data_IF_803336613334
#
_entry.id   IF_803336613334
#
_cell.length_a   1.000
_cell.length_b   1.000
_cell.length_c   1.000
_cell.angle_alpha   90.00
_cell.angle_beta   90.00
_cell.angle_gamma   90.00
#
_symmetry.space_group_name_H-M   'P 1'
#
loop_
_entity.id
_entity.type
_entity.pdbx_description
1 polymer ?
#
# COMPACT_ATOMS: atom_id res chain seq x y z
N UNK A 1 7.01 -0.36 6.17
CA UNK A 1 5.48 -0.27 5.42
C UNK A 1 4.90 -1.00 5.29
N UNK A 2 4.70 -2.39 6.02
CA UNK A 2 3.52 -3.24 6.98
C UNK A 2 2.84 -3.00 7.78
N UNK A 3 3.70 -2.64 8.85
CA UNK A 3 3.30 -2.01 9.86
C UNK A 3 2.48 -0.62 10.11
N UNK A 4 2.47 0.26 8.85
CA UNK A 4 2.23 1.00 8.65
C UNK A 4 0.84 1.09 8.07
N UNK A 5 0.66 -0.04 6.93
CA UNK A 5 -0.48 -0.26 6.11
C UNK A 5 -1.30 -1.34 7.15
N UNK A 6 -0.81 -1.84 8.41
CA UNK A 6 -1.90 -2.78 9.25
C UNK A 6 -2.08 -1.86 10.24
N UNK A 7 -1.74 -0.61 10.77
CA UNK A 7 -2.56 0.28 11.41
C UNK A 7 -3.39 1.00 10.66
N UNK A 8 -3.20 1.27 9.70
CA UNK A 8 -4.34 1.91 8.99
C UNK A 8 -5.22 1.18 8.51
N UNK A 9 -5.28 -0.27 8.33
CA UNK A 9 -6.39 -0.82 7.99
C UNK A 9 -7.32 -1.39 9.35
N UNK A 10 -6.42 -1.46 10.45
CA UNK A 10 -7.09 -1.70 11.61
C UNK A 10 -7.52 -0.65 12.36
N UNK A 11 -7.63 0.41 11.61
CA UNK A 11 -8.12 1.92 12.27
C UNK A 11 -9.20 2.35 11.19
N UNK A 12 -9.75 1.49 10.16
CA UNK A 12 -10.57 1.62 9.41
C UNK A 12 -11.88 0.30 10.11
N UNK A 13 -10.76 -0.58 9.90
CA UNK A 13 -12.03 -2.05 10.47
C UNK A 13 -12.49 -1.71 11.95
N UNK A 14 -11.50 -1.12 12.93
CA UNK A 14 -11.95 -0.50 13.99
C UNK A 14 -13.00 0.55 14.02
N UNK A 15 -13.24 1.35 13.00
CA UNK A 15 -14.20 2.35 12.94
C UNK A 15 -15.65 1.57 11.88
N UNK A 16 -15.57 0.56 11.09
CA UNK A 16 -16.17 0.05 11.28
C UNK A 16 -16.88 -1.05 11.84
N UNK A 17 -15.97 -1.78 12.81
CA UNK A 17 -17.34 -2.32 13.85
C UNK A 17 -17.80 -1.68 14.45
N UNK A 18 -17.49 0.00 14.64
CA UNK A 18 -18.50 0.27 15.51
C UNK A 18 -19.23 1.08 14.98
N UNK A 19 -19.51 1.03 14.22
CA UNK A 19 -20.67 1.18 13.11
C UNK A 19 -22.40 0.60 13.54
N UNK A 20 -23.37 0.95 13.85
CA UNK A 20 -24.56 0.11 14.17
C UNK A 20 -25.42 0.04 12.79
N UNK A 21 -25.34 0.41 11.65
CA UNK A 21 -25.53 0.14 10.22
C UNK A 21 -23.88 -0.41 9.39
N UNK A 22 -23.69 -1.78 9.40
CA UNK A 22 -22.70 -2.35 9.06
C UNK A 22 -22.91 -2.35 7.40
N UNK A 23 -24.12 -1.70 6.63
CA UNK A 23 -24.15 -1.92 5.15
C UNK A 23 -24.10 -0.28 4.73
N UNK A 24 -24.66 0.52 5.43
CA UNK A 24 -24.46 1.72 5.27
C UNK A 24 -23.21 2.32 5.14
N UNK A 25 -22.06 1.98 6.53
CA UNK A 25 -21.44 2.36 6.47
C UNK A 25 -19.72 1.76 5.61
N UNK A 26 -19.91 0.60 4.92
CA UNK A 26 -19.58 0.41 3.44
C UNK A 26 -19.88 0.84 2.15
N UNK A 27 -21.26 1.28 2.25
CA UNK A 27 -21.87 2.46 1.31
C UNK A 27 -20.89 3.51 1.19
N UNK A 28 -20.21 4.23 2.57
CA UNK A 28 -20.09 5.02 2.61
C UNK A 28 -18.32 4.93 2.07
N UNK A 29 -17.84 4.46 2.81
CA UNK A 29 -16.70 3.86 2.02
C UNK A 29 -16.30 3.48 0.37
N UNK A 30 -17.13 3.10 -0.14
CA UNK A 30 -17.34 2.71 -1.84
C UNK A 30 -17.24 4.04 -2.24
N UNK A 31 -18.00 4.96 -1.59
CA UNK A 31 -18.94 6.22 -2.47
C UNK A 31 -17.49 7.67 -2.28
N UNK A 32 -17.01 7.29 -1.58
CA UNK A 32 -15.62 8.13 -1.27
C UNK A 32 -14.57 7.51 -1.99
N UNK A 33 -13.88 6.12 -2.07
CA UNK A 33 -13.67 5.62 -2.99
C UNK A 33 -14.07 5.97 -4.59
N UNK A 34 -15.16 5.91 -4.88
CA UNK A 34 -16.03 6.14 -6.42
C UNK A 34 -15.45 8.01 -6.50
N UNK A 35 -15.90 8.64 -5.54
CA UNK A 35 -15.60 9.86 -5.70
C UNK A 35 -14.17 10.61 -6.04
N UNK A 36 -13.08 10.14 -5.53
CA UNK A 36 -11.67 10.19 -5.51
C UNK A 36 -11.58 9.75 -7.00
N UNK A 37 -11.55 8.44 -7.38
CA UNK A 37 -11.04 8.32 -8.49
C UNK A 37 -12.01 8.59 -9.60
N UNK A 38 -13.63 9.13 -9.64
CA UNK A 38 -14.10 9.40 -11.06
C UNK A 38 -13.67 10.85 -10.93
N UNK A 39 -13.21 11.74 -9.99
CA UNK A 39 -12.54 13.07 -9.87
C UNK A 39 -11.33 13.09 -10.49
N UNK A 40 -10.99 13.79 -11.94
CA UNK A 40 -9.76 14.14 -12.59
C UNK A 40 -8.51 14.73 -11.86
N UNK A 41 -8.89 15.27 -11.38
CA UNK A 41 -7.62 16.33 -10.37
C UNK A 41 -7.59 15.74 -9.26
N UNK A 42 -8.21 15.63 -8.24
CA UNK A 42 -8.05 14.49 -7.06
C UNK A 42 -7.22 13.19 -7.64
N UNK A 43 -7.42 12.63 -8.70
CA UNK A 43 -6.19 11.79 -9.44
C UNK A 43 -4.92 11.68 -9.61
N UNK A 44 -4.73 12.99 -10.47
CA UNK A 44 -3.66 14.11 -10.75
C UNK A 44 -2.79 14.05 -9.05
N UNK A 45 -3.32 14.90 -8.69
CA UNK A 45 -3.34 15.27 -7.25
C UNK A 45 -2.51 13.75 -6.40
N UNK A 46 -3.23 12.49 -6.28
CA UNK A 46 -2.89 11.37 -5.53
C UNK A 46 -1.43 11.10 -6.18
N UNK A 47 -1.53 10.88 -7.38
CA UNK A 47 0.34 10.42 -7.97
C UNK A 47 0.93 11.79 -7.96
N UNK A 48 0.89 12.83 -7.99
CA UNK A 48 1.84 13.75 -7.80
C UNK A 48 2.72 13.11 -5.73
N UNK A 49 1.33 12.80 -4.90
CA UNK A 49 2.01 13.11 -3.73
C UNK A 49 2.60 11.36 -3.55
N UNK A 50 2.34 10.67 -4.52
CA UNK A 50 2.74 8.92 -4.53
C UNK A 50 4.30 9.23 -5.22
N UNK A 51 4.56 10.23 -6.19
CA UNK A 51 5.98 10.51 -6.61
C UNK A 51 6.50 11.55 -5.70
N UNK A 52 6.42 12.11 -4.80
CA UNK A 52 7.30 13.07 -3.86
C UNK A 52 7.06 11.33 -2.60
N UNK A 53 6.38 11.13 -2.34
CA UNK A 53 6.80 10.20 -1.43
C UNK A 53 7.74 8.69 -1.46
N UNK A 54 7.69 8.37 -2.95
CA UNK A 54 8.49 7.73 -3.29
C UNK A 54 10.29 8.17 -3.45
N UNK A 55 10.24 9.71 -3.82
CA UNK A 55 11.46 10.32 -3.87
C UNK A 55 11.53 10.53 -2.25
N UNK A 56 11.02 10.55 -1.18
CA UNK A 56 10.98 10.75 0.17
C UNK A 56 11.90 9.61 0.59
N UNK A 57 11.22 8.33 -0.04
CA UNK A 57 11.20 7.33 0.42
C UNK A 57 13.18 6.56 -0.02
N UNK A 58 13.12 6.74 -1.51
CA UNK A 58 14.31 6.55 -1.91
C UNK A 58 15.46 7.56 -1.18
N UNK A 59 15.41 8.44 -0.61
CA UNK A 59 16.13 9.44 0.16
C UNK A 59 16.52 8.52 1.93
N UNK A 60 15.73 7.83 2.18
CA UNK A 60 15.32 7.72 3.63
C UNK A 60 16.48 5.89 3.33
N UNK A 61 16.11 5.46 2.36
CA UNK A 61 17.23 3.64 2.21
C UNK A 61 18.01 4.40 1.60
N UNK A 62 18.41 5.10 1.04
CA UNK A 62 19.79 5.26 0.58
C UNK A 62 20.60 5.95 1.31
N UNK A 63 20.30 6.44 2.33
CA UNK A 63 21.14 6.93 3.50
C UNK A 63 21.50 5.82 4.35
N UNK A 64 20.09 4.78 4.33
CA UNK A 64 20.58 3.18 5.29
C UNK A 64 21.41 2.25 4.43
N UNK A 65 21.33 2.23 3.46
CA UNK A 65 22.65 1.77 2.58
C UNK A 65 23.69 2.08 2.34
N UNK A 66 23.70 3.22 2.54
CA UNK A 66 25.20 4.14 2.16
C UNK A 66 25.59 4.69 0.89
N UNK A 67 24.25 4.66 0.06
CA UNK A 67 24.04 4.82 -1.07
C UNK A 67 23.77 6.05 -1.53
N UNK A 68 24.25 6.65 -2.99
CA UNK A 68 23.47 7.17 -3.81
C UNK A 68 21.40 7.51 -3.65
N UNK A 69 21.01 8.84 -3.09
CA UNK A 69 19.54 8.90 -3.49
C UNK A 69 19.38 8.57 -5.27
N UNK A 70 20.38 9.05 -5.84
CA UNK A 70 19.86 8.74 -7.32
C UNK A 70 20.31 7.28 -7.91
N UNK A 71 21.08 5.79 -7.20
CA UNK A 71 21.15 5.04 -8.04
C UNK A 71 19.67 4.42 -7.90
N UNK A 72 19.53 3.45 -8.97
CA UNK A 72 18.50 2.97 -9.23
C UNK A 72 18.27 2.44 -7.96
N UNK A 73 18.59 1.34 -7.11
CA UNK A 73 17.99 0.63 -6.17
C UNK A 73 17.34 1.25 -4.91
N UNK A 74 18.10 2.47 -4.78
CA UNK A 74 17.21 3.21 -3.40
C UNK A 74 15.39 3.38 -4.19
N UNK A 75 15.43 4.13 -5.38
CA UNK A 75 14.78 4.43 -6.36
C UNK A 75 13.38 3.14 -6.10
N UNK A 76 13.54 2.15 -7.13
CA UNK A 76 13.07 0.99 -7.48
C UNK A 76 12.48 0.40 -6.23
N UNK A 77 13.26 0.52 -4.84
CA UNK A 77 12.82 -0.10 -3.92
C UNK A 77 12.01 0.87 -3.07
N UNK A 78 11.95 2.08 -3.41
CA UNK A 78 11.18 3.00 -2.81
C UNK A 78 10.14 2.69 -3.75
N UNK A 79 9.87 2.34 -4.90
CA UNK A 79 8.46 2.25 -5.87
C UNK A 79 7.91 1.29 -5.09
N UNK A 80 8.66 0.02 -5.20
CA UNK A 80 7.83 -1.04 -4.77
C UNK A 80 7.64 -0.99 -3.50
N UNK A 81 7.72 -0.45 -2.56
CA UNK A 81 7.39 -0.81 -1.59
C UNK A 81 6.27 0.01 -1.14
N UNK A 82 6.23 1.28 -2.02
CA UNK A 82 4.57 2.68 -1.93
C UNK A 82 3.80 1.99 -2.74
N UNK A 83 4.01 0.98 -3.74
CA UNK A 83 2.97 -0.12 -4.42
C UNK A 83 2.28 -0.91 -3.58
N UNK A 84 2.28 -1.05 -2.45
CA UNK A 84 1.82 -1.96 -1.61
C UNK A 84 0.57 -1.26 -0.93
N UNK A 85 0.80 0.07 -1.11
CA UNK A 85 -0.27 1.11 -0.70
C UNK A 85 -1.93 0.77 -1.62
N UNK A 86 -1.67 1.13 -3.02
CA UNK A 86 -2.66 1.38 -4.23
C UNK A 86 -3.58 -0.22 -3.47
N UNK A 87 -2.65 -1.75 -3.77
CA UNK A 87 -3.01 -2.90 -3.67
C UNK A 87 -3.50 -3.23 -1.82
N UNK A 88 -3.93 -2.05 -0.87
CA UNK A 88 -4.55 -2.34 0.24
C UNK A 88 -6.25 -1.74 -0.36
N UNK A 89 -5.64 -0.51 -1.06
CA UNK A 89 -7.47 -0.05 -1.35
C UNK A 89 -7.93 -1.31 -2.21
N UNK A 90 -6.99 -1.55 -3.27
CA UNK A 90 -7.78 -2.38 -4.09
C UNK A 90 -8.44 -3.79 -3.51
N UNK A 91 -7.82 -4.25 -2.57
CA UNK A 91 -7.82 -5.74 -1.65
C UNK A 91 -9.26 -5.07 -0.75
N UNK A 92 -9.03 -3.94 -0.15
CA UNK A 92 -9.98 -3.47 0.50
C UNK A 92 -11.58 -3.01 0.09
N UNK A 93 -11.30 -2.40 -1.59
CA UNK A 93 -12.60 -2.90 -2.48
C UNK A 93 -13.30 -3.68 -2.60
N UNK A 94 -12.49 -4.84 -3.56
CA UNK A 94 -12.71 -6.35 -3.71
C UNK A 94 -13.46 -6.63 -2.28
N UNK A 95 -13.30 -6.81 -1.31
CA UNK A 95 -13.68 -7.73 -0.26
C UNK A 95 -14.69 -7.02 0.70
N UNK A 96 -14.62 -5.51 0.63
CA UNK A 96 -16.02 -5.14 1.33
C UNK A 96 -17.20 -5.20 1.18
N UNK A 97 -17.26 -6.00 -0.05
CA UNK A 97 -19.37 -6.57 -0.26
C UNK A 97 -19.14 -7.88 0.12
N UNK A 98 -17.34 -8.48 0.22
CA UNK A 98 -17.91 -9.75 0.25
C UNK A 98 -17.75 -10.42 2.18
N UNK A 99 -16.92 -9.42 2.76
CA UNK A 99 -16.29 -10.00 4.35
C UNK A 99 -17.97 -9.30 4.97
N UNK A 100 -18.34 -10.87 5.81
CA UNK A 100 -19.40 -10.65 6.60
C UNK A 100 -19.20 -10.18 8.37
N UNK A 101 -17.65 -9.76 8.70
CA UNK A 101 -17.32 -9.12 9.80
C UNK A 101 -16.26 -8.69 9.73
N UNK A 102 -16.14 -7.53 10.32
CA UNK A 102 -14.99 -6.63 10.28
C UNK A 102 -13.70 -7.05 10.37
N UNK A 103 -13.64 -7.92 11.39
CA UNK A 103 -12.23 -9.14 11.36
C UNK A 103 -11.65 -9.87 9.99
N UNK A 104 -12.80 -10.55 9.11
CA UNK A 104 -12.87 -11.27 8.03
C UNK A 104 -12.14 -10.27 7.26
N UNK A 105 -13.04 -8.80 7.18
CA UNK A 105 -12.05 -7.53 6.19
C UNK A 105 -11.23 -7.43 6.72
N UNK A 106 -10.40 -7.37 7.69
CA UNK A 106 -9.00 -7.31 7.86
C UNK A 106 -8.31 -8.25 7.08
N UNK A 107 -8.63 -9.42 7.63
CA UNK A 107 -7.45 -10.24 7.70
C UNK A 107 -7.39 -10.91 6.06
N UNK A 108 -8.59 -10.61 5.15
CA UNK A 108 -8.59 -10.91 3.91
C UNK A 108 -7.81 -9.78 3.19
N UNK A 109 -7.72 -8.56 3.31
CA UNK A 109 -7.32 -7.17 3.02
C UNK A 109 -5.72 -7.66 3.22
N UNK A 110 -5.36 -7.81 4.91
CA UNK A 110 -3.78 -8.60 4.80
C UNK A 110 -3.48 -9.38 4.10
N UNK A 111 -3.89 -10.36 3.76
CA UNK A 111 -3.22 -11.59 3.29
C UNK A 111 -3.40 -11.26 1.42
N UNK A 112 -3.76 -10.15 1.33
CA UNK A 112 -3.95 -9.76 -0.20
C UNK A 112 -2.28 -9.06 0.30
N UNK A 113 -2.35 -8.13 0.90
CA UNK A 113 -0.97 -7.33 1.05
C UNK A 113 0.27 -7.68 1.57
N UNK A 114 0.07 -9.08 2.32
CA UNK A 114 1.41 -10.00 2.73
C UNK A 114 1.69 -10.48 1.56
N UNK A 115 0.94 -11.20 0.37
CA UNK A 115 0.88 -11.77 -1.08
C UNK A 115 1.67 -11.00 -1.50
N UNK A 116 1.47 -9.89 -1.82
CA UNK A 116 2.25 -8.71 -2.64
C UNK A 116 3.36 -8.20 -2.22
N UNK A 117 4.16 -8.29 -0.94
CA UNK A 117 5.02 -7.91 -0.33
C UNK A 117 5.75 -9.10 0.03
N UNK A 118 5.61 -10.15 -0.39
CA UNK A 118 6.87 -11.57 -0.43
C UNK A 118 6.91 -11.43 -1.85
N UNK A 119 5.89 -11.24 -2.92
CA UNK A 119 6.55 -10.92 -4.21
C UNK A 119 7.88 -10.31 -4.12
N UNK A 120 7.69 -8.74 -3.50
CA UNK A 120 9.04 -7.40 -3.93
C UNK A 120 10.04 -8.03 -3.10
N UNK A 121 9.81 -8.88 -2.01
CA UNK A 121 11.04 -9.31 -1.10
C UNK A 121 11.77 -10.18 -2.09
N UNK A 122 10.99 -11.22 -2.33
CA UNK A 122 11.74 -12.58 -3.48
C UNK A 122 11.71 -11.45 -4.64
N UNK A 123 11.71 -10.73 -5.21
CA UNK A 123 12.39 -10.10 -6.45
C UNK A 123 13.11 -9.33 -6.13
N UNK A 124 13.28 -8.48 -4.99
CA UNK A 124 14.59 -7.51 -4.74
C UNK A 124 15.57 -8.86 -3.85
N UNK A 125 15.35 -9.84 -3.09
CA UNK A 125 16.20 -10.67 -2.78
C UNK A 125 17.18 -11.58 -4.22
N UNK A 126 16.32 -11.56 -5.40
CA UNK A 126 16.82 -11.96 -6.11
C UNK A 126 17.91 -11.32 -6.86
N UNK A 127 17.91 -9.86 -7.24
CA UNK A 127 18.96 -8.91 -7.36
C UNK A 127 20.15 -9.05 -6.56
N UNK A 128 20.60 -9.86 -5.72
CA UNK A 128 21.68 -9.75 -4.83
C UNK A 128 23.06 -9.63 -5.99
N UNK A 129 24.72 -9.10 -5.88
CA UNK A 129 24.74 -8.27 -7.08
C UNK A 129 25.33 -9.67 -7.70
N UNK A 130 25.60 -9.58 -8.91
CA UNK A 130 26.55 -10.21 -9.71
C UNK A 130 28.23 -9.83 -8.94
N UNK A 131 28.53 -10.99 -8.78
CA UNK A 131 30.04 -10.75 -8.36
C UNK A 131 30.88 -10.05 -9.17
N UNK A 132 31.40 -8.83 -8.98
CA UNK A 132 32.34 -8.44 -10.42
C UNK A 132 33.41 -9.45 -10.38
N UNK A 133 33.29 -10.32 -11.58
CA UNK A 133 34.61 -11.25 -11.63
C UNK A 133 35.91 -9.74 -11.71
N UNK A 134 36.57 -10.06 -11.46
CA UNK A 134 38.14 -9.24 -11.84
C UNK A 134 38.76 -9.85 -12.65
#
# INVERSE_FOLDING_TARGET
MLEILSGQLAGLTSWLAAQDDWTQAKAVLLRFGMLIGSTPSLRAYQRDMADQQVAVAAQVLARRAEMSPDDPEPQIAAAALLALWPVQFQALRRHLHRAQTSEELHDEVSADVQRAAQLIDAGLNSLAPARRSE
#
